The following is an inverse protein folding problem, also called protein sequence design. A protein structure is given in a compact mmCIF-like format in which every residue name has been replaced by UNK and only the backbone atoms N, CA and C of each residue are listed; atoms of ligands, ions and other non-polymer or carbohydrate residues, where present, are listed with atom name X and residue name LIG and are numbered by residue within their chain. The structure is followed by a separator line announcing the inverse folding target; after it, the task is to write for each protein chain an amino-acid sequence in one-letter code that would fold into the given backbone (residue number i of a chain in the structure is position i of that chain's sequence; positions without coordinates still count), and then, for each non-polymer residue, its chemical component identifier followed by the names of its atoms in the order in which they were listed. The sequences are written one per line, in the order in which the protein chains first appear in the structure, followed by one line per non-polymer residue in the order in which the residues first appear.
data_IF_479348495412
#
_entry.id   IF_479348495412
#
_cell.length_a   1.000
_cell.length_b   1.000
_cell.length_c   1.000
_cell.angle_alpha   90.00
_cell.angle_beta   90.00
_cell.angle_gamma   90.00
#
_symmetry.space_group_name_H-M   'P 1'
#
loop_
_entity.id
_entity.type
_entity.pdbx_description
1 polymer ?
#
# COMPACT_ATOMS: atom_id res chain seq x y z
N UNK A 1 -11.51 29.67 9.90
CA UNK A 1 -10.71 28.38 9.27
C UNK A 1 -9.64 28.18 9.26
N UNK A 2 -8.97 29.31 8.37
CA UNK A 2 -7.82 29.24 8.33
C UNK A 2 -6.70 28.86 9.35
N UNK A 3 -6.85 29.56 10.31
CA UNK A 3 -6.51 29.54 11.76
C UNK A 3 -6.40 27.83 12.42
N UNK A 4 -7.35 27.66 12.81
CA UNK A 4 -7.46 26.56 13.50
C UNK A 4 -6.76 25.43 12.40
N UNK A 5 -6.23 25.18 11.53
CA UNK A 5 -5.43 24.71 10.40
C UNK A 5 -4.29 24.50 10.37
N UNK A 6 -3.82 26.05 10.86
CA UNK A 6 -2.00 25.89 11.51
C UNK A 6 -1.72 25.71 12.90
N UNK A 7 -2.14 25.45 13.69
CA UNK A 7 -2.16 25.08 14.85
C UNK A 7 -2.28 23.38 15.32
N UNK A 8 -2.62 22.89 14.53
CA UNK A 8 -2.84 21.26 14.37
C UNK A 8 -1.48 20.96 13.23
N UNK A 9 -1.37 21.63 12.31
CA UNK A 9 0.10 21.57 11.23
C UNK A 9 1.59 21.56 12.33
N UNK A 10 1.03 22.12 13.23
CA UNK A 10 2.91 22.68 13.63
C UNK A 10 2.86 20.97 14.94
N UNK A 11 1.66 20.81 15.41
CA UNK A 11 1.79 19.96 16.58
C UNK A 11 2.28 18.72 15.70
N UNK A 12 2.15 18.29 14.43
CA UNK A 12 2.51 17.52 13.82
C UNK A 12 3.77 17.19 13.22
N UNK A 13 4.43 18.45 12.94
CA UNK A 13 6.06 18.59 12.41
C UNK A 13 7.30 18.17 13.33
N UNK A 14 6.52 17.77 14.73
CA UNK A 14 7.68 17.24 15.44
C UNK A 14 8.02 15.57 15.15
N UNK A 15 7.22 14.86 14.23
CA UNK A 15 6.98 13.42 14.19
C UNK A 15 7.52 13.49 12.32
N UNK A 16 7.92 12.20 11.94
CA UNK A 16 8.19 11.89 10.64
C UNK A 16 7.56 12.19 9.68
N UNK A 17 7.70 12.72 8.05
CA UNK A 17 7.14 12.69 7.39
C UNK A 17 5.81 11.62 7.52
N UNK A 18 4.52 11.35 6.99
CA UNK A 18 3.83 10.03 7.52
C UNK A 18 4.11 9.70 6.35
N UNK A 19 4.15 9.75 5.22
CA UNK A 19 4.39 9.50 3.82
C UNK A 19 5.76 8.31 3.69
N UNK A 20 6.56 8.68 4.73
CA UNK A 20 7.76 7.87 4.88
C UNK A 20 7.19 6.53 6.00
N UNK A 21 6.47 6.67 6.95
CA UNK A 21 6.08 6.05 7.78
C UNK A 21 4.84 5.19 7.47
N UNK A 22 4.55 5.18 6.41
CA UNK A 22 3.69 4.38 5.38
C UNK A 22 4.14 3.65 4.75
N UNK A 23 5.44 4.16 3.66
CA UNK A 23 6.54 3.22 3.29
C UNK A 23 7.01 2.27 3.94
N UNK A 24 7.23 2.76 5.19
CA UNK A 24 8.34 1.83 6.01
C UNK A 24 7.23 0.59 6.52
N UNK A 25 6.10 1.06 6.79
CA UNK A 25 5.02 -0.37 7.14
C UNK A 25 4.56 -1.07 6.03
N UNK A 26 4.31 -0.66 4.27
CA UNK A 26 4.33 -1.46 3.55
C UNK A 26 5.39 -2.03 3.19
N UNK A 27 6.66 -1.92 3.53
CA UNK A 27 7.81 -2.71 3.34
C UNK A 27 7.72 -3.99 4.53
N UNK A 28 7.80 -3.86 6.06
CA UNK A 28 7.83 -4.94 7.00
C UNK A 28 6.83 -5.39 6.48
N UNK A 29 5.14 -4.86 6.47
CA UNK A 29 3.93 -5.93 5.60
C UNK A 29 4.69 -6.81 4.68
N UNK A 30 5.01 -6.28 3.89
CA UNK A 30 5.29 -7.12 2.65
C UNK A 30 6.55 -8.10 2.68
N UNK A 31 7.30 -7.76 3.49
CA UNK A 31 8.66 -9.03 4.39
C UNK A 31 7.51 -10.02 5.02
N UNK A 32 6.35 -9.45 6.11
CA UNK A 32 6.10 -10.23 6.91
C UNK A 32 5.06 -11.62 5.79
N UNK A 33 4.20 -11.11 4.42
CA UNK A 33 3.89 -11.54 3.46
C UNK A 33 4.50 -12.45 3.20
N UNK A 34 5.48 -12.30 2.69
CA UNK A 34 6.74 -13.35 1.90
C UNK A 34 7.15 -14.40 3.34
N UNK A 35 7.44 -14.11 4.17
CA UNK A 35 7.98 -14.99 5.34
C UNK A 35 6.81 -15.64 5.99
N UNK A 36 5.02 -15.29 5.68
CA UNK A 36 4.50 -16.21 6.12
C UNK A 36 3.89 -17.09 5.50
N UNK A 37 4.20 -16.98 3.85
CA UNK A 37 3.69 -17.89 2.71
C UNK A 37 5.13 -18.61 2.65
N UNK A 38 6.44 -18.44 3.48
CA UNK A 38 6.86 -19.51 3.18
C UNK A 38 6.80 -20.85 4.00
N UNK A 39 5.50 -21.05 5.00
CA UNK A 39 5.08 -22.19 4.92
C UNK A 39 3.82 -22.88 4.35
N UNK A 40 2.91 -22.26 3.78
CA UNK A 40 2.13 -22.93 2.78
C UNK A 40 2.44 -22.92 1.60
N UNK A 41 3.34 -22.63 0.97
CA UNK A 41 4.21 -23.04 -0.27
C UNK A 41 4.89 -24.55 -0.17
N UNK A 42 5.30 -24.43 0.91
CA UNK A 42 6.16 -26.12 1.03
C UNK A 42 5.47 -26.82 1.67
N UNK A 43 4.61 -26.85 2.77
CA UNK A 43 3.53 -27.65 3.15
C UNK A 43 2.43 -27.06 2.90
N UNK A 44 1.65 -27.16 1.98
CA UNK A 44 -0.33 -26.96 2.13
C UNK A 44 -1.43 -27.60 2.87
N UNK A 45 -0.73 -27.78 3.74
CA UNK A 45 -1.58 -28.26 4.73
C UNK A 45 -1.32 -26.88 6.44
N UNK A 46 -0.29 -26.58 6.14
CA UNK A 46 0.09 -25.22 7.11
C UNK A 46 0.07 -23.98 6.63
N UNK A 47 -1.25 -23.52 7.09
CA UNK A 47 -1.64 -22.29 6.21
C UNK A 47 -1.12 -21.05 6.89
N UNK A 48 -0.36 -20.83 7.49
CA UNK A 48 0.59 -19.88 8.60
C UNK A 48 1.94 -20.39 9.26
N UNK A 49 2.86 -19.62 9.90
CA UNK A 49 3.87 -19.67 10.72
C UNK A 49 3.27 -19.97 12.02
N UNK A 50 2.40 -19.31 12.33
CA UNK A 50 1.52 -19.70 13.57
C UNK A 50 1.00 -20.71 13.58
N UNK A 51 0.49 -21.47 14.92
CA UNK A 51 -0.17 -22.90 15.21
C UNK A 51 -1.59 -22.29 14.72
N UNK A 52 -2.42 -23.31 14.44
CA UNK A 52 -3.54 -24.05 12.94
C UNK A 52 -4.32 -23.49 14.12
N UNK A 53 -4.23 -22.77 15.66
CA UNK A 53 -5.32 -22.80 16.83
C UNK A 53 -5.63 -21.16 16.76
N UNK A 54 -4.68 -20.77 15.81
CA UNK A 54 -4.32 -18.88 15.29
C UNK A 54 -5.07 -18.73 14.04
N UNK A 55 -6.70 -18.50 13.90
CA UNK A 55 -7.29 -17.85 12.74
C UNK A 55 -6.91 -17.13 12.27
N UNK A 56 -5.66 -15.83 12.05
CA UNK A 56 -5.42 -14.89 11.52
C UNK A 56 -3.64 -15.13 11.28
N UNK A 57 -2.74 -14.91 10.35
CA UNK A 57 -1.73 -15.44 10.03
C UNK A 57 -1.25 -13.72 10.33
N UNK A 58 0.15 -13.56 10.77
CA UNK A 58 0.86 -12.47 9.96
C UNK A 58 0.74 -11.56 8.73
N UNK A 59 0.53 -12.45 7.57
CA UNK A 59 0.49 -12.42 6.63
C UNK A 59 -1.08 -11.97 6.28
N UNK A 60 -2.18 -12.26 6.90
CA UNK A 60 -3.81 -11.46 7.06
C UNK A 60 -3.81 -10.38 7.51
N UNK A 61 -2.34 -10.08 8.54
CA UNK A 61 -2.64 -9.38 9.60
C UNK A 61 -2.21 -8.10 8.71
N UNK A 62 -1.13 -8.33 8.12
CA UNK A 62 -0.38 -7.30 7.07
C UNK A 62 -1.12 -6.82 6.00
N UNK A 63 -2.22 -7.69 5.36
CA UNK A 63 -2.85 -7.26 4.31
C UNK A 63 -4.27 -6.61 4.78
N UNK A 64 -4.70 -6.81 6.65
CA UNK A 64 -5.65 -5.89 6.71
C UNK A 64 -5.20 -4.48 6.79
N UNK A 65 -3.68 -4.08 7.51
CA UNK A 65 -3.37 -2.84 7.37
C UNK A 65 -3.18 -2.41 6.17
N UNK A 66 -2.41 -3.15 5.25
CA UNK A 66 -2.52 -2.71 3.57
C UNK A 66 -3.91 -1.95 3.13
N UNK A 67 -4.71 -2.54 3.14
CA UNK A 67 -5.75 -1.97 2.98
C UNK A 67 -6.69 -0.83 3.71
N UNK A 68 -6.06 -1.14 5.11
CA UNK A 68 -6.86 0.30 5.95
C UNK A 68 -6.09 1.25 5.34
N UNK A 69 -4.39 1.15 5.19
CA UNK A 69 -3.68 1.99 4.71
C UNK A 69 -3.99 2.81 3.42
N UNK A 70 -4.57 1.61 2.67
CA UNK A 70 -5.25 2.39 1.26
C UNK A 70 -6.18 3.47 1.08
N UNK A 71 -7.15 2.51 1.95
CA UNK A 71 -8.61 3.58 2.53
C UNK A 71 -8.19 4.57 2.96
N UNK A 72 -7.77 5.34 3.79
CA UNK A 72 -7.11 6.47 4.04
C UNK A 72 -6.11 6.89 2.96
N UNK A 73 -5.04 6.49 2.33
CA UNK A 73 -4.75 7.25 1.50
C UNK A 73 -4.90 7.67 0.44
N UNK A 74 -5.77 6.62 -0.17
CA UNK A 74 -6.81 7.05 -1.21
C UNK A 74 -7.71 8.01 -1.36
N UNK A 75 -8.37 8.36 0.39
CA UNK A 75 -9.37 9.05 0.31
C UNK A 75 -8.71 10.46 0.29
N UNK A 76 -7.47 10.68 1.23
CA UNK A 76 -6.87 11.65 0.95
C UNK A 76 -6.54 12.06 -0.69
N UNK A 77 -5.97 11.05 -1.58
CA UNK A 77 -5.67 11.22 -2.78
C UNK A 77 -6.64 12.16 -3.47
N UNK A 78 -7.74 12.02 -3.29
CA UNK A 78 -9.24 11.83 -3.95
C UNK A 78 -9.84 13.50 -3.11
N UNK A 79 -9.65 13.82 -2.28
CA UNK A 79 -9.63 15.21 -1.25
C UNK A 79 -9.01 16.20 -2.23
N UNK A 80 -7.36 15.68 -2.41
CA UNK A 80 -6.59 16.71 -2.82
C UNK A 80 -6.71 17.31 -4.49
N UNK A 81 -7.13 15.96 -5.10
CA UNK A 81 -8.01 16.53 -6.46
C UNK A 81 -9.23 15.56 -6.96
N UNK A 82 -10.40 16.22 -6.68
CA UNK A 82 -11.35 15.68 -6.79
C UNK A 82 -11.82 15.60 -8.28
N UNK A 83 -11.19 15.09 -9.05
CA UNK A 83 -11.13 14.55 -10.97
C UNK A 83 -10.90 13.33 -11.14
N UNK A 84 -12.04 12.41 -11.46
CA UNK A 84 -12.60 10.84 -11.78
C UNK A 84 -11.55 10.51 -12.19
N UNK A 85 -11.68 11.58 -13.96
CA UNK A 85 -10.04 10.69 -14.65
C UNK A 85 -8.70 10.66 -14.06
N UNK A 86 -8.45 12.00 -13.55
CA UNK A 86 -7.28 11.69 -13.26
C UNK A 86 -7.01 11.18 -11.90
N UNK A 87 -7.67 11.09 -10.92
CA UNK A 87 -7.75 10.01 -10.15
C UNK A 87 -7.68 8.50 -10.43
N UNK A 88 -8.54 8.12 -11.47
CA UNK A 88 -8.21 6.73 -11.93
C UNK A 88 -6.89 6.69 -12.74
N UNK A 89 -6.87 7.65 -13.86
CA UNK A 89 -5.49 7.45 -13.78
C UNK A 89 -4.02 7.09 -13.45
N UNK A 90 -4.24 8.24 -12.30
CA UNK A 90 -2.87 7.88 -11.37
C UNK A 90 -3.17 6.39 -10.70
N UNK A 91 -4.35 5.98 -10.25
CA UNK A 91 -4.50 4.85 -9.94
C UNK A 91 -3.98 3.59 -10.82
N UNK A 92 -4.27 3.78 -12.32
CA UNK A 92 -4.05 2.32 -13.24
C UNK A 92 -2.63 2.62 -13.24
N UNK A 93 -1.91 4.10 -13.67
CA UNK A 93 -0.30 4.06 -13.46
C UNK A 93 0.40 3.25 -12.43
N UNK A 94 -0.56 3.30 -10.93
CA UNK A 94 0.12 2.73 -10.21
C UNK A 94 0.04 1.06 -9.76
N UNK A 95 -0.82 0.09 -10.23
CA UNK A 95 -1.16 -0.96 -10.49
C UNK A 95 -0.16 -2.05 -11.76
N UNK A 96 -0.86 -1.34 -12.50
CA UNK A 96 -0.74 -1.89 -14.39
C UNK A 96 0.55 -2.49 -14.31
N UNK A 97 1.50 -1.22 -14.71
CA UNK A 97 2.84 -1.28 -15.28
C UNK A 97 3.47 -2.33 -14.54
N UNK A 98 3.61 -2.21 -13.48
CA UNK A 98 4.23 -3.26 -12.16
C UNK A 98 4.04 -4.72 -12.28
N UNK A 99 2.36 -4.90 -12.69
CA UNK A 99 1.84 -6.45 -12.44
C UNK A 99 2.13 -6.61 -13.64
N UNK A 100 1.99 -6.00 -15.21
CA UNK A 100 2.26 -6.24 -16.41
C UNK A 100 4.12 -6.47 -16.41
N UNK A 101 4.56 -6.29 -16.14
CA UNK A 101 6.14 -6.62 -16.09
C UNK A 101 6.46 -7.97 -15.36
N UNK A 102 5.87 -8.19 -14.11
CA UNK A 102 6.09 -9.50 -13.75
C UNK A 102 5.35 -10.37 -14.61
N UNK A 103 4.25 -10.59 -14.77
CA UNK A 103 3.04 -11.55 -15.74
C UNK A 103 3.65 -11.65 -16.92
N UNK A 104 4.56 -10.74 -17.84
CA UNK A 104 4.97 -10.77 -18.80
C UNK A 104 6.29 -11.92 -18.07
N UNK A 105 7.10 -11.53 -17.51
CA UNK A 105 8.65 -11.95 -16.74
C UNK A 105 7.98 -13.73 -16.95
N UNK A 106 6.52 -13.79 -16.22
CA UNK A 106 6.39 -15.36 -15.36
C UNK A 106 6.06 -15.96 -16.98
N UNK A 107 5.45 -15.12 -18.14
CA UNK A 107 5.03 -16.13 -19.58
C UNK A 107 5.92 -16.13 -20.43
N UNK A 108 6.77 -15.27 -20.23
CA UNK A 108 7.72 -15.30 -21.49
C UNK A 108 9.17 -15.39 -21.47
N UNK A 109 9.28 -15.53 -19.62
CA UNK A 109 11.13 -15.87 -18.93
C UNK A 109 10.91 -17.26 -18.41
N UNK A 110 9.87 -17.10 -17.38
CA UNK A 110 9.98 -18.53 -16.23
C UNK A 110 9.18 -19.61 -17.07
N UNK A 111 7.97 -19.83 -17.44
CA UNK A 111 7.06 -20.52 -18.10
C UNK A 111 8.04 -21.01 -19.17
N UNK A 112 8.56 -20.39 -20.25
CA UNK A 112 9.92 -20.95 -20.88
C UNK A 112 10.91 -22.04 -20.08
N UNK A 113 11.43 -21.83 -19.14
CA UNK A 113 12.60 -22.13 -18.86
C UNK A 113 12.23 -23.15 -17.80
N UNK A 114 10.96 -23.50 -17.18
CA UNK A 114 10.77 -24.57 -16.21
C UNK A 114 9.24 -24.97 -16.49
N UNK A 115 8.73 -25.03 -18.00
CA UNK A 115 7.55 -25.79 -18.23
C UNK A 115 7.74 -27.02 -18.43
N UNK A 116 7.46 -28.40 -18.46
CA UNK A 116 7.56 -29.46 -18.40
C UNK A 116 6.93 -29.67 -19.76
N UNK A 117 6.62 -29.10 -20.49
CA UNK A 117 5.71 -29.03 -22.03
C UNK A 117 6.88 -28.57 -22.83
N UNK A 118 6.77 -29.13 -24.53
CA UNK A 118 8.11 -28.14 -25.31
C UNK A 118 7.61 -27.10 -25.48
N UNK A 119 8.38 -26.48 -26.23
CA UNK A 119 8.15 -24.87 -26.94
C UNK A 119 6.67 -24.68 -27.50
N UNK A 120 6.58 -25.73 -28.29
CA UNK A 120 5.35 -25.66 -29.18
C UNK A 120 4.19 -26.18 -28.64
N UNK A 121 4.28 -26.57 -27.71
CA UNK A 121 2.87 -27.27 -26.74
C UNK A 121 2.79 -25.92 -25.69
N UNK A 122 3.60 -25.48 -24.95
CA UNK A 122 3.53 -23.86 -24.26
C UNK A 122 3.27 -23.25 -24.91
N UNK A 123 3.25 -22.51 -25.98
CA UNK A 123 2.99 -21.50 -26.77
C UNK A 123 1.63 -21.62 -27.82
N UNK A 124 1.35 -22.72 -27.75
CA UNK A 124 -0.17 -23.17 -28.80
C UNK A 124 -0.95 -23.58 -27.23
N UNK A 125 -0.78 -23.83 -25.98
CA UNK A 125 -1.72 -23.72 -25.40
C UNK A 125 -2.87 -22.54 -24.87
N UNK A 126 -3.51 -22.43 -24.75
CA UNK A 126 -4.75 -20.95 -24.78
C UNK A 126 -4.51 -20.70 -23.52
N UNK A 127 -4.20 -21.75 -22.48
CA UNK A 127 -4.24 -21.01 -20.60
C UNK A 127 -2.83 -20.10 -20.80
N UNK A 128 -1.77 -20.48 -21.41
CA UNK A 128 -0.36 -19.12 -21.14
C UNK A 128 -1.21 -18.02 -21.79
N UNK A 129 -2.08 -18.08 -22.91
CA UNK A 129 -2.50 -16.62 -22.90
C UNK A 129 -3.37 -15.85 -22.29
N UNK A 130 -4.39 -16.92 -21.42
CA UNK A 130 -5.49 -16.66 -20.94
C UNK A 130 -4.97 -15.65 -19.60
N UNK A 131 -3.47 -16.68 -18.95
CA UNK A 131 -2.76 -16.21 -17.82
C UNK A 131 -2.36 -14.45 -18.91
N UNK A 132 -1.63 -14.51 -19.33
CA UNK A 132 -0.83 -13.35 -19.56
C UNK A 132 -2.13 -12.18 -19.73
N UNK A 133 -3.53 -12.43 -20.63
CA UNK A 133 -4.15 -11.24 -20.61
C UNK A 133 -5.23 -11.26 -19.32
N UNK A 134 -5.78 -12.08 -19.15
CA UNK A 134 -6.31 -12.23 -17.75
C UNK A 134 -5.63 -11.57 -16.68
N UNK A 135 -4.52 -12.26 -16.35
CA UNK A 135 -3.70 -11.87 -14.75
C UNK A 135 -3.48 -10.57 -15.34
N UNK A 136 -2.87 -10.06 -16.32
CA UNK A 136 -2.44 -8.58 -16.73
C UNK A 136 -3.33 -7.56 -16.45
N UNK A 137 -4.68 -7.58 -16.44
CA UNK A 137 -5.87 -6.92 -16.88
C UNK A 137 -6.26 -7.33 -15.54
N UNK A 138 -6.51 -8.12 -14.28
CA UNK A 138 -6.57 -8.13 -12.94
C UNK A 138 -8.37 -8.70 -13.06
N UNK A 139 -8.54 -9.01 -14.05
CA UNK A 139 -9.72 -9.22 -14.95
C UNK A 139 -10.85 -10.46 -14.55
N UNK A 140 -9.45 -11.89 -15.46
CA UNK A 140 -9.97 -12.96 -15.34
C UNK A 140 -8.44 -13.65 -14.28
N UNK A 141 -8.08 -13.43 -13.15
CA UNK A 141 -6.63 -13.94 -12.71
C UNK A 141 -6.89 -15.19 -12.58
N UNK A 142 -5.89 -16.06 -13.50
CA UNK A 142 -5.22 -17.09 -13.30
C UNK A 142 -4.24 -17.81 -12.60
N UNK A 143 -3.82 -18.83 -11.91
CA UNK A 143 -3.18 -18.91 -11.42
C UNK A 143 -1.87 -19.79 -11.73
N UNK A 144 -2.20 -20.93 -12.70
CA UNK A 144 -1.65 -21.51 -13.38
C UNK A 144 -0.94 -21.42 -14.51
N UNK A 145 0.18 -21.85 -14.89
CA UNK A 145 0.78 -21.55 -16.56
C UNK A 145 1.05 -23.31 -16.78
N UNK A 146 1.08 -23.77 -17.63
CA UNK A 146 0.78 -25.19 -18.45
C UNK A 146 2.50 -25.30 -17.82
N UNK A 147 2.40 -26.60 -17.17
CA UNK A 147 3.36 -27.54 -16.88
C UNK A 147 4.93 -26.90 -15.98
N UNK A 148 3.97 -25.52 -15.26
CA UNK A 148 5.54 -24.35 -14.44
C UNK A 148 4.38 -25.16 -13.41
N UNK A 149 6.40 -25.07 -12.40
CA UNK A 149 5.99 -25.65 -11.29
C UNK A 149 5.38 -26.61 -10.65
N UNK A 150 5.42 -27.89 -11.79
CA UNK A 150 4.31 -29.30 -11.28
C UNK A 150 4.38 -29.67 -9.96
N UNK A 151 6.27 -30.22 -10.17
CA UNK A 151 6.73 -30.82 -9.28
C UNK A 151 6.98 -29.95 -7.92
N UNK A 152 6.52 -28.50 -7.49
CA UNK A 152 6.53 -27.99 -6.66
C UNK A 152 6.32 -28.60 -5.67
N UNK A 153 5.85 -28.40 -3.94
CA UNK A 153 4.54 -28.92 -2.74
C UNK A 153 3.39 -28.10 -3.20
N UNK A 154 3.57 -26.68 -3.81
CA UNK A 154 2.59 -25.47 -4.16
C UNK A 154 2.21 -25.61 -5.75
N UNK A 155 1.76 -26.18 -6.35
CA UNK A 155 1.67 -26.63 -8.30
C UNK A 155 0.69 -25.91 -8.29
N UNK A 156 -0.55 -25.58 -8.10
CA UNK A 156 -1.46 -24.59 -8.05
C UNK A 156 -1.32 -23.12 -8.44
N UNK A 157 -0.47 -22.40 -8.24
CA UNK A 157 -0.13 -21.03 -8.51
C UNK A 157 1.38 -20.78 -8.78
N UNK A 158 1.79 -20.05 -9.84
CA UNK A 158 2.95 -19.42 -10.51
C UNK A 158 2.98 -18.43 -9.71
N UNK A 159 1.65 -17.41 -9.29
CA UNK A 159 1.90 -16.13 -8.83
C UNK A 159 0.25 -16.18 -7.69
N UNK A 160 0.50 -16.34 -6.43
CA UNK A 160 -0.24 -16.79 -5.54
C UNK A 160 -0.60 -14.87 -4.83
N UNK A 161 0.32 -14.15 -4.93
CA UNK A 161 0.29 -12.91 -4.42
C UNK A 161 -0.38 -11.96 -4.92
N UNK A 162 -0.79 -12.17 -6.52
CA UNK A 162 -1.54 -11.42 -7.17
C UNK A 162 -2.80 -11.47 -6.90
N UNK A 163 -3.47 -12.24 -6.43
CA UNK A 163 -5.45 -12.49 -5.95
C UNK A 163 -5.79 -11.31 -4.84
N UNK A 164 -5.14 -9.95 -4.46
CA UNK A 164 -5.35 -9.30 -3.95
C UNK A 164 -5.58 -8.03 -4.66
N UNK A 165 -5.19 -7.72 -5.91
CA UNK A 165 -4.87 -6.94 -6.52
C UNK A 165 -6.20 -6.34 -7.14
N UNK A 166 -7.04 -7.18 -7.55
CA UNK A 166 -8.55 -7.02 -7.86
C UNK A 166 -9.41 -6.48 -6.95
N UNK A 167 -9.23 -6.25 -5.51
CA UNK A 167 -9.58 -6.15 -4.35
C UNK A 167 -9.19 -4.49 -4.21
N UNK A 168 -8.52 -4.72 -4.48
CA UNK A 168 -7.45 -3.03 -4.15
C UNK A 168 -8.28 -2.44 -5.24
N UNK A 169 -8.42 -2.51 -6.78
CA UNK A 169 -9.38 -1.99 -7.88
C UNK A 169 -10.53 -1.72 -7.42
N UNK A 170 -11.14 -2.37 -6.33
CA UNK A 170 -12.43 -2.43 -5.92
C UNK A 170 -12.28 -1.59 -4.66
N UNK A 171 -11.01 -1.76 -3.86
CA UNK A 171 -11.49 -0.03 -3.00
C UNK A 171 -11.40 1.03 -3.73
N UNK A 172 -10.47 1.45 -4.85
CA UNK A 172 -10.22 2.48 -5.51
C UNK A 172 -12.25 2.94 -6.69
N UNK A 173 -12.49 2.27 -6.44
CA UNK A 173 -13.88 2.18 -7.24
C UNK A 173 -15.19 2.40 -6.14
N UNK A 174 -14.70 1.91 -5.28
CA UNK A 174 -15.19 2.52 -3.53
C UNK A 174 -14.70 4.11 -3.31
N UNK A 175 -13.53 4.45 -3.27
CA UNK A 175 -13.21 5.43 -3.11
C UNK A 175 -13.72 6.51 -4.18
N UNK A 176 -14.19 5.86 -5.74
CA UNK A 176 -14.28 7.13 -6.44
C UNK A 176 -15.91 7.35 -6.50
N UNK A 177 -16.81 6.72 -6.17
CA UNK A 177 -18.36 6.69 -5.86
C UNK A 177 -18.55 7.30 -4.83
N UNK A 178 -18.15 7.10 -3.80
CA UNK A 178 -18.61 8.03 -2.05
C UNK A 178 -17.80 9.14 -2.59
N UNK A 179 -16.41 9.26 -2.95
CA UNK A 179 -16.34 10.76 -3.60
C UNK A 179 -17.19 11.67 -4.60
N UNK A 180 -17.63 10.97 -5.05
CA UNK A 180 -18.64 11.50 -6.18
C UNK A 180 -19.89 11.89 -5.53
N UNK A 181 -20.04 11.21 -4.99
CA UNK A 181 -21.55 11.23 -3.72
C UNK A 181 -21.30 12.30 -3.02
N UNK A 182 -20.45 12.30 -2.48
CA UNK A 182 -19.81 13.60 -1.25
C UNK A 182 -19.70 14.99 -2.28
N UNK A 183 -19.39 15.08 -3.67
CA UNK A 183 -19.74 16.09 -4.82
C UNK A 183 -20.72 16.69 -5.26
N UNK A 184 -22.00 15.93 -4.39
CA UNK A 184 -23.51 15.88 -5.08
C UNK A 184 -24.11 16.56 -3.51
N UNK A 185 -22.93 16.80 -2.49
CA UNK A 185 -23.81 17.33 -1.29
C UNK A 185 -24.14 16.41 0.03
N UNK A 186 -23.66 15.45 -0.48
CA UNK A 186 -23.73 13.79 0.56
C UNK A 186 -22.59 14.48 1.70
N UNK A 187 -22.77 15.04 2.98
CA UNK A 187 -21.89 14.82 3.96
C UNK A 187 -20.50 13.94 4.39
N UNK A 188 -19.84 14.22 4.80
CA UNK A 188 -18.67 12.86 4.91
C UNK A 188 -19.10 11.76 6.24
N UNK A 189 -20.39 11.93 6.93
CA UNK A 189 -21.07 10.95 7.67
C UNK A 189 -21.47 10.04 6.49
N UNK A 190 -21.54 10.31 5.04
CA UNK A 190 -21.97 8.46 4.61
C UNK A 190 -20.85 8.09 4.15
N UNK A 191 -19.43 7.99 4.78
CA UNK A 191 -18.63 6.94 5.11
C UNK A 191 -19.22 6.08 6.12
N UNK A 192 -19.87 5.99 6.73
CA UNK A 192 -20.56 4.89 7.87
C UNK A 192 -21.89 4.15 7.53
N UNK A 193 -22.75 4.80 6.65
CA UNK A 193 -23.20 3.74 6.18
C UNK A 193 -22.29 2.64 5.12
N UNK A 194 -21.64 2.89 4.81
CA UNK A 194 -20.47 2.31 3.96
C UNK A 194 -20.24 1.15 4.51
N UNK A 195 -19.59 1.64 5.63
CA UNK A 195 -18.66 0.64 6.37
C UNK A 195 -19.85 -0.05 7.25
N UNK A 196 -21.37 0.31 7.56
CA UNK A 196 -22.22 -0.79 8.12
C UNK A 196 -22.74 -1.70 7.13
N UNK A 197 -22.99 -1.35 6.04
CA UNK A 197 -23.11 -2.51 4.81
C UNK A 197 -22.07 -3.13 4.92
N UNK A 198 -20.77 -2.58 4.82
CA UNK A 198 -19.63 -4.03 4.83
C UNK A 198 -19.47 -5.00 6.42
N UNK A 199 -19.60 -4.03 6.64
CA UNK A 199 -19.80 -5.55 8.11
C UNK A 199 -21.14 -6.07 8.68
N UNK A 200 -22.22 -5.64 7.66
CA UNK A 200 -23.61 -6.31 7.63
C UNK A 200 -23.20 -7.78 6.77
N UNK A 201 -22.51 -7.14 5.65
CA UNK A 201 -22.06 -8.56 4.36
C UNK A 201 -21.19 -9.48 5.21
N UNK A 202 -20.35 -8.96 5.65
CA UNK A 202 -19.07 -9.22 6.14
C UNK A 202 -19.68 -10.47 7.19
N UNK A 203 -20.72 -10.01 8.50
CA UNK A 203 -21.05 -11.18 9.43
C UNK A 203 -21.96 -11.92 8.98
N UNK A 204 -22.70 -11.81 7.45
CA UNK A 204 -23.93 -12.54 6.81
C UNK A 204 -23.04 -13.75 6.35
N UNK A 205 -21.85 -13.16 5.67
CA UNK A 205 -21.18 -14.12 5.21
C UNK A 205 -20.68 -15.32 5.88
N UNK A 206 -19.91 -14.47 6.71
CA UNK A 206 -19.36 -15.63 8.21
C UNK A 206 -20.53 -16.58 8.83
N UNK A 207 -21.65 -16.07 8.99
CA UNK A 207 -22.44 -16.59 9.39
C UNK A 207 -22.89 -17.99 8.60
N UNK A 208 -22.98 -18.04 7.23
CA UNK A 208 -23.11 -19.02 6.13
C UNK A 208 -22.31 -19.89 6.30
N UNK A 209 -21.31 -19.45 6.20
CA UNK A 209 -19.76 -20.03 5.71
C UNK A 209 -18.57 -20.47 6.73
N UNK A 210 -18.64 -19.88 7.69
CA UNK A 210 -17.59 -19.57 8.23
C UNK A 210 -16.29 -18.71 8.08
N UNK A 211 -15.17 -18.47 8.92
CA UNK A 211 -14.57 -17.49 8.95
C UNK A 211 -13.60 -17.29 7.90
N UNK A 212 -13.13 -18.31 7.32
CA UNK A 212 -12.57 -18.29 5.76
C UNK A 212 -13.31 -19.04 4.82
N UNK A 213 -14.75 -19.10 4.84
CA UNK A 213 -15.60 -19.23 3.85
C UNK A 213 -15.90 -18.50 2.76
N UNK A 214 -16.12 -19.16 1.44
CA UNK A 214 -15.99 -18.25 0.23
C UNK A 214 -17.49 -18.41 -0.39
N UNK A 215 -18.61 -17.96 -0.36
CA UNK A 215 -19.86 -17.69 -1.05
C UNK A 215 -19.82 -17.07 -2.62
N UNK A 216 -18.21 -17.62 -3.47
CA UNK A 216 -18.19 -17.78 -4.70
C UNK A 216 -17.18 -16.71 -4.80
N UNK A 217 -16.95 -16.38 -5.85
CA UNK A 217 -15.74 -15.42 -6.93
C UNK A 217 -16.61 -14.66 -8.06
N UNK A 218 -16.15 -13.30 -7.98
CA UNK A 218 -16.45 -12.41 -8.90
C UNK A 218 -15.20 -11.90 -9.60
N UNK A 219 -15.36 -12.34 -10.52
CA UNK A 219 -14.05 -12.43 -11.44
C UNK A 219 -13.09 -12.91 -11.06
N UNK A 220 -13.26 -14.29 -10.28
CA UNK A 220 -12.23 -15.02 -9.99
C UNK A 220 -11.58 -14.55 -8.88
N UNK A 221 -11.95 -13.75 -8.08
CA UNK A 221 -11.52 -12.72 -7.13
C UNK A 221 -12.99 -13.51 -5.81
N UNK A 222 -12.56 -14.21 -4.47
CA UNK A 222 -13.09 -14.91 -3.59
C UNK A 222 -13.94 -13.65 -2.76
N UNK A 223 -15.19 -13.58 -3.02
CA UNK A 223 -16.64 -12.78 -2.15
C UNK A 223 -16.11 -12.38 -1.14
N UNK A 224 -16.16 -12.95 -0.49
CA UNK A 224 -15.77 -13.32 1.11
C UNK A 224 -15.06 -13.05 2.21
N UNK A 225 -13.42 -12.62 1.04
CA UNK A 225 -12.19 -12.23 1.71
C UNK A 225 -11.94 -10.40 0.91
N UNK A 226 -12.88 -10.28 -0.31
CA UNK A 226 -13.39 -8.93 -0.50
C UNK A 226 -13.76 -8.54 0.30
N UNK A 227 -14.96 -8.73 0.66
CA UNK A 227 -15.67 -8.22 2.26
C UNK A 227 -15.11 -8.10 3.01
N UNK A 228 -14.63 -8.87 3.23
CA UNK A 228 -13.46 -8.63 4.51
C UNK A 228 -12.08 -8.11 4.73
N UNK A 229 -11.90 -7.55 3.32
CA UNK A 229 -10.62 -6.24 3.08
C UNK A 229 -11.15 -5.27 3.07
N UNK A 230 -12.71 -5.06 2.68
CA UNK A 230 -13.26 -4.00 2.18
C UNK A 230 -13.22 -3.37 3.69
N UNK A 231 -13.85 -3.77 5.13
CA UNK A 231 -13.93 -3.36 6.19
C UNK A 231 -13.07 -2.85 6.35
N UNK A 232 -11.54 -3.20 6.72
CA UNK A 232 -10.50 -2.04 6.82
C UNK A 232 -9.93 -1.25 6.13
N UNK A 233 -10.73 -1.35 4.74
CA UNK A 233 -10.73 -0.18 3.89
C UNK A 233 -11.19 0.90 4.08
N UNK A 234 -12.56 0.86 4.14
CA UNK A 234 -13.85 1.38 4.70
C UNK A 234 -13.27 2.40 6.51
N UNK A 235 -12.97 1.56 7.03
CA UNK A 235 -12.03 1.99 8.19
C UNK A 235 -11.18 3.34 8.17
N UNK A 236 -10.02 2.67 7.02
CA UNK A 236 -9.42 3.85 6.77
C UNK A 236 -10.18 4.94 6.26
N UNK A 237 -11.32 4.85 5.52
CA UNK A 237 -11.72 5.66 4.71
C UNK A 237 -12.26 6.69 5.77
N UNK A 238 -13.02 5.75 6.75
CA UNK A 238 -13.41 6.94 8.28
C UNK A 238 -12.51 7.57 9.26
N UNK A 239 -11.32 7.16 9.31
CA UNK A 239 -10.49 7.50 10.00
C UNK A 239 -9.95 8.64 9.09
N UNK A 240 -9.60 8.91 7.38
CA UNK A 240 -9.50 10.05 6.78
C UNK A 240 -10.47 10.92 6.92
N UNK A 241 -11.45 10.40 7.01
CA UNK A 241 -12.98 11.64 7.05
C UNK A 241 -12.64 12.23 8.63
N UNK A 242 -12.82 11.91 9.30
CA UNK A 242 -12.85 12.71 10.82
C UNK A 242 -11.39 12.35 11.43
N UNK A 243 -10.10 12.66 10.39
CA UNK A 243 -9.04 12.65 11.14
C UNK A 243 -8.65 13.94 12.07
N UNK A 244 -9.56 15.21 11.65
CA UNK A 244 -9.64 16.41 12.81
C UNK A 244 -10.40 15.99 13.99
N UNK A 245 -10.84 14.56 14.33
CA UNK A 245 -11.48 14.25 15.71
C UNK A 245 -10.74 13.05 16.01
N UNK A 246 -10.41 12.43 15.42
CA UNK A 246 -10.17 10.70 16.00
C UNK A 246 -8.38 11.25 16.38
N UNK A 247 -8.10 11.29 17.32
CA UNK A 247 -6.53 11.45 18.02
C UNK A 247 -6.17 10.03 17.93
N UNK A 248 -4.81 10.41 17.08
CA UNK A 248 -3.81 9.21 16.82
C UNK A 248 -2.76 9.57 18.32
N UNK A 249 -2.88 7.88 18.86
CA UNK A 249 -2.50 7.89 20.03
C UNK A 249 -1.46 6.52 19.95
N UNK A 250 -0.06 6.81 20.37
CA UNK A 250 0.37 4.84 20.56
C UNK A 250 -0.10 4.07 21.65
N UNK A 251 -0.80 4.94 22.77
CA UNK A 251 -1.02 3.88 24.01
C UNK A 251 -2.60 3.41 22.96
N UNK A 252 -3.19 3.66 22.40
CA UNK A 252 -4.34 3.24 22.40
C UNK A 252 -4.16 2.27 20.93
N UNK A 253 -3.18 2.44 20.66
CA UNK A 253 -3.00 1.20 19.47
C UNK A 253 -2.37 0.13 19.87
N UNK A 254 -1.14 -0.06 21.04
CA UNK A 254 -1.03 -1.10 21.78
C UNK A 254 -2.29 -1.28 22.86
N UNK A 255 -2.99 -0.30 23.60
CA UNK A 255 -3.99 -1.38 24.08
C UNK A 255 -5.04 -2.01 23.32
N UNK A 256 -5.55 -1.39 21.74
CA UNK A 256 -6.03 -1.72 20.58
C UNK A 256 -5.48 -3.43 20.39
N UNK A 257 -4.19 -3.87 20.44
CA UNK A 257 -3.09 -5.03 20.32
C UNK A 257 -3.60 -5.67 21.31
N UNK A 258 -3.28 -5.43 22.42
CA UNK A 258 -3.96 -6.11 24.00
C UNK A 258 -5.21 -6.31 24.00
N UNK A 259 -6.87 -6.12 23.64
CA UNK A 259 -7.42 -6.32 23.18
C UNK A 259 -7.82 -7.48 22.39
N UNK A 260 -6.82 -7.25 21.18
CA UNK A 260 -6.76 -8.41 20.21
C UNK A 260 -6.97 -9.81 20.91
N UNK A 261 -5.73 -9.33 21.38
CA UNK A 261 -4.97 -10.68 22.11
C UNK A 261 -5.74 -11.64 23.23
N UNK A 262 -6.46 -10.46 23.82
CA UNK A 262 -7.40 -11.25 25.00
C UNK A 262 -8.79 -11.29 24.40
N UNK A 263 -9.33 -11.14 22.87
CA UNK A 263 -10.16 -11.79 22.26
C UNK A 263 -10.07 -12.51 21.45
N UNK A 264 -9.54 -12.99 21.64
CA UNK A 264 -8.88 -13.94 20.30
C UNK A 264 -9.41 -15.13 20.82
N UNK A 265 -9.94 -15.93 19.35
CA UNK A 265 -11.06 -17.15 19.52
C UNK A 265 -12.46 -17.22 19.71
N UNK A 266 -12.69 -15.54 19.65
CA UNK A 266 -13.93 -15.23 20.09
C UNK A 266 -14.61 -14.92 19.07
N UNK A 267 -16.19 -14.80 18.83
CA UNK A 267 -16.64 -14.22 17.61
C UNK A 267 -16.61 -12.43 17.38
N UNK A 268 -15.61 -11.80 18.58
CA UNK A 268 -15.20 -10.21 17.90
C UNK A 268 -13.66 -10.11 17.66
N UNK A 269 -12.78 -11.35 17.28
CA UNK A 269 -11.69 -11.61 17.31
C UNK A 269 -11.36 -10.69 15.70
N UNK A 270 -11.65 -10.88 14.59
CA UNK A 270 -12.13 -10.25 13.48
C UNK A 270 -12.34 -8.88 13.53
N UNK A 271 -12.97 -8.50 14.28
CA UNK A 271 -13.81 -7.34 14.21
C UNK A 271 -12.59 -6.43 14.46
N UNK A 272 -11.89 -6.57 16.07
CA UNK A 272 -11.08 -5.83 16.97
C UNK A 272 -9.63 -6.19 16.64
N UNK A 273 -9.66 -7.03 15.29
CA UNK A 273 -8.42 -7.33 14.33
C UNK A 273 -8.41 -6.24 13.39
N UNK A 274 -9.57 -6.21 13.11
CA UNK A 274 -9.94 -4.86 11.85
C UNK A 274 -9.39 -3.31 12.23
N UNK A 275 -10.09 -3.49 13.34
CA UNK A 275 -9.52 -1.80 14.01
C UNK A 275 -8.74 -1.50 14.61
N UNK A 276 -7.90 -2.92 15.12
CA UNK A 276 -6.62 -3.09 15.92
C UNK A 276 -5.38 -2.70 14.66
N UNK A 277 -5.78 -3.53 13.40
CA UNK A 277 -4.73 -3.13 11.88
C UNK A 277 -5.45 -1.76 11.75
N UNK A 278 -6.09 -1.22 11.77
CA UNK A 278 -6.45 0.35 10.80
C UNK A 278 -5.75 1.21 11.49
N UNK A 279 -6.11 1.43 12.88
CA UNK A 279 -6.27 2.19 13.86
C UNK A 279 -4.20 2.14 14.19
N UNK A 280 -3.82 1.21 14.61
CA UNK A 280 -1.99 0.81 14.75
C UNK A 280 -1.84 1.00 13.39
N UNK A 281 -1.80 0.64 12.03
CA UNK A 281 -1.14 1.04 10.71
C UNK A 281 -0.95 2.78 11.02
N UNK A 282 -2.12 3.51 10.94
CA UNK A 282 -2.26 4.64 10.51
C UNK A 282 -1.56 5.18 11.83
N UNK A 283 -2.05 5.35 12.66
CA UNK A 283 -1.27 5.58 13.99
C UNK A 283 0.56 5.21 13.87
N UNK A 284 0.88 4.39 14.09
CA UNK A 284 2.20 4.03 13.79
C UNK A 284 2.92 4.36 12.31
N UNK A 285 2.47 4.90 11.36
CA UNK A 285 2.53 5.19 10.69
C UNK A 285 3.05 7.07 10.86
N UNK A 286 2.40 7.66 11.52
CA UNK A 286 1.96 9.23 11.63
C UNK A 286 2.90 9.34 13.50
N UNK A 287 3.77 8.48 13.45
CA UNK A 287 4.65 8.09 15.08
C UNK A 287 5.68 7.80 14.11
N UNK A 288 6.22 7.56 12.88
CA UNK A 288 7.42 6.45 12.71
C UNK A 288 8.57 7.57 13.34
N UNK A 289 9.50 6.42 13.96
CA UNK A 289 10.36 7.17 14.64
C UNK A 289 11.52 8.45 13.95
N UNK A 290 12.00 9.38 13.59
CA UNK A 290 12.70 10.02 12.74
C UNK A 290 13.99 9.44 13.05
N UNK A 291 14.82 8.91 13.64
CA UNK A 291 16.10 8.43 13.66
C UNK A 291 15.81 7.12 13.14
N UNK A 292 14.78 6.66 12.93
CA UNK A 292 14.46 5.35 12.01
C UNK A 292 13.84 5.80 9.86
N UNK A 293 14.53 7.64 10.20
CA UNK A 293 14.13 7.65 8.18
C UNK A 293 15.74 7.91 7.66
N UNK A 294 16.16 6.56 7.36
CA UNK A 294 16.80 6.12 6.48
C UNK A 294 15.80 6.49 5.40
N UNK A 295 17.16 6.95 4.19
CA UNK A 295 16.67 7.28 2.85
C UNK A 295 15.70 6.75 2.42
N UNK A 296 15.03 7.27 2.20
CA UNK A 296 13.37 6.81 1.28
C UNK A 296 13.42 6.14 -0.21
N UNK A 297 14.89 5.84 -0.35
CA UNK A 297 15.41 5.12 -1.19
C UNK A 297 15.15 3.65 -0.62
N UNK A 298 14.83 3.33 0.47
CA UNK A 298 14.67 1.63 0.60
C UNK A 298 13.57 1.39 0.94
N UNK A 299 12.60 2.00 0.86
CA UNK A 299 11.43 1.81 1.13
C UNK A 299 10.49 1.92 -0.12
N UNK A 300 11.27 2.06 -1.17
CA UNK A 300 10.13 2.23 -2.68
C UNK A 300 10.18 0.83 -3.30
N UNK A 301 11.36 -0.28 -2.85
CA UNK A 301 10.66 -1.83 -3.31
C UNK A 301 9.41 -2.70 -2.81
N UNK A 302 8.79 -1.98 -2.14
CA UNK A 302 7.70 -2.60 -1.54
C UNK A 302 6.54 -3.22 -2.19
N UNK A 303 5.98 -2.74 -3.03
CA UNK A 303 5.45 -3.14 -4.14
C UNK A 303 5.60 -4.11 -4.81
N UNK A 304 6.53 -3.67 -5.58
CA UNK A 304 7.61 -4.73 -6.36
C UNK A 304 8.15 -6.37 -5.37
N UNK A 305 8.74 -6.28 -4.25
CA UNK A 305 8.66 -6.95 -3.67
C UNK A 305 7.16 -8.19 -2.69
N UNK A 306 5.89 -7.16 -2.70
CA UNK A 306 5.13 -8.39 -2.61
C UNK A 306 4.63 -8.84 -4.28
N UNK A 307 4.76 -8.40 -4.93
CA UNK A 307 4.50 -9.17 -6.45
C UNK A 307 5.25 -10.03 -7.08
N UNK A 308 7.03 -10.30 -6.12
CA UNK A 308 7.67 -10.74 -7.19
C UNK A 308 7.94 -11.92 -5.65
N UNK A 309 7.53 -11.64 -4.63
CA UNK A 309 7.50 -12.36 -3.57
C UNK A 309 7.18 -14.08 -3.97
N UNK A 310 6.42 -14.54 -4.57
CA UNK A 310 5.50 -15.71 -4.34
C UNK A 310 6.48 -16.15 -5.82
N UNK A 311 6.63 -16.01 -6.68
CA UNK A 311 7.28 -16.41 -8.01
C UNK A 311 9.02 -16.60 -7.33
N UNK A 312 9.41 -15.53 -6.82
CA UNK A 312 10.92 -15.71 -5.83
C UNK A 312 10.66 -17.35 -5.55
N UNK A 313 9.70 -17.68 -4.22
CA UNK A 313 9.62 -18.61 -3.31
C UNK A 313 9.60 -19.97 -4.63
N UNK A 314 8.81 -19.77 -5.48
CA UNK A 314 8.77 -20.89 -6.21
C UNK A 314 10.15 -21.28 -6.96
N UNK A 315 10.57 -20.53 -7.35
CA UNK A 315 11.97 -20.79 -7.95
C UNK A 315 13.23 -21.41 -6.52
N UNK A 316 12.94 -20.46 -5.55
CA UNK A 316 14.07 -21.14 -4.74
C UNK A 316 13.81 -22.60 -4.53
N UNK A 317 12.44 -22.82 -4.27
CA UNK A 317 12.09 -24.36 -3.82
C UNK A 317 12.45 -25.08 -4.99
N UNK A 318 12.49 -24.78 -6.73
CA UNK A 318 13.16 -25.73 -7.07
C UNK A 318 14.86 -26.07 -7.30
N UNK A 319 15.43 -25.07 -6.72
CA UNK A 319 16.61 -25.03 -6.43
C UNK A 319 17.20 -25.85 -5.06
N UNK A 320 16.01 -26.67 -4.52
CA UNK A 320 16.03 -28.14 -3.43
C UNK A 320 15.72 -27.17 -2.08
N UNK A 321 15.30 -26.03 -1.97
CA UNK A 321 15.11 -25.73 -0.33
C UNK A 321 13.84 -26.16 -0.08
N UNK A 322 13.75 -26.57 1.30
CA UNK A 322 12.61 -27.53 1.55
C UNK A 322 12.18 -26.97 3.38
N UNK A 323 12.81 -26.31 3.73
CA UNK A 323 13.02 -25.89 5.31
C UNK A 323 12.31 -24.44 5.05
N UNK A 324 11.48 -23.79 5.41
CA UNK A 324 10.46 -22.60 5.45
C UNK A 324 11.76 -21.46 5.87
N UNK A 325 11.86 -21.93 7.10
CA UNK A 325 13.23 -20.40 7.53
C UNK A 325 14.54 -19.97 6.48
N UNK A 326 15.00 -21.06 5.60
CA UNK A 326 15.67 -21.09 4.93
C UNK A 326 14.65 -20.24 3.27
N UNK A 327 13.73 -21.05 3.27
CA UNK A 327 13.05 -20.38 2.34
C UNK A 327 12.91 -18.74 2.34
N UNK A 328 12.31 -18.34 3.47
CA UNK A 328 12.55 -17.33 3.88
C UNK A 328 13.07 -16.30 3.97
N UNK A 329 14.38 -16.46 4.43
CA UNK A 329 16.06 -15.82 4.36
C UNK A 329 16.24 -15.58 3.30
N UNK A 330 15.99 -16.69 2.25
CA UNK A 330 16.74 -16.32 0.54
C UNK A 330 15.18 -15.15 0.25
N UNK A 331 14.26 -15.94 0.63
CA UNK A 331 13.17 -14.86 -0.71
C UNK A 331 13.08 -13.81 -0.06
N UNK A 332 13.31 -12.90 0.89
CA UNK A 332 13.22 -11.79 1.48
C UNK A 332 14.15 -10.87 0.62
N UNK A 333 15.42 -10.86 0.69
CA UNK A 333 15.85 -10.34 0.20
C UNK A 333 16.27 -10.43 -1.34
N UNK A 334 15.91 -11.39 -1.93
CA UNK A 334 15.61 -11.72 -3.35
C UNK A 334 14.33 -11.30 -3.72
N UNK A 335 13.33 -11.31 -3.36
CA UNK A 335 11.94 -10.35 -3.53
C UNK A 335 12.48 -8.93 -3.49
N UNK A 336 13.28 -8.44 -2.18
CA UNK A 336 13.16 -6.84 -1.96
C UNK A 336 14.28 -6.53 -3.25
N UNK A 337 15.54 -7.33 -4.05
CA UNK A 337 15.73 -7.24 -5.43
C UNK A 337 15.13 -6.77 -6.66
N UNK A 338 14.19 -7.91 -6.54
CA UNK A 338 13.47 -7.72 -7.75
C UNK A 338 12.21 -6.50 -7.89
N UNK A 339 11.66 -6.25 -6.30
CA UNK A 339 11.38 -5.20 -5.94
C UNK A 339 11.94 -3.81 -6.38
N UNK A 340 12.87 -3.56 -5.70
CA UNK A 340 13.73 -2.10 -6.29
C UNK A 340 13.96 -2.26 -7.56
N UNK A 341 14.43 -3.64 -8.46
CA UNK A 341 14.43 -3.33 -9.79
C UNK A 341 12.91 -2.87 -10.53
N UNK A 342 11.91 -3.24 -10.05
CA UNK A 342 11.22 -2.82 -10.36
C UNK A 342 10.81 -1.45 -9.85
N UNK A 343 10.92 -1.11 -9.10
CA UNK A 343 10.66 0.11 -8.67
C UNK A 343 12.12 1.34 -9.67
N UNK A 344 12.88 1.00 -9.83
CA UNK A 344 13.36 1.59 -11.34
C UNK A 344 13.26 1.84 -12.43
N UNK A 345 13.30 0.87 -12.70
CA UNK A 345 12.81 0.36 -14.24
C UNK A 345 11.57 0.50 -14.72
N UNK A 346 10.26 0.43 -13.85
CA UNK A 346 8.76 0.57 -14.15
C UNK A 346 8.71 1.47 -13.30
N UNK A 347 8.05 1.72 -11.81
CA UNK A 347 7.79 2.48 -11.36
C UNK A 347 8.57 4.23 -11.19
N UNK A 348 9.23 3.78 -11.57
CA UNK A 348 9.99 5.63 -11.41
C UNK A 348 9.19 6.26 -12.69
N UNK A 349 9.71 5.38 -14.07
CA UNK A 349 9.19 5.97 -15.42
C UNK A 349 7.63 6.55 -15.45
N UNK A 350 6.74 5.50 -14.90
CA UNK A 350 5.66 5.56 -14.89
C UNK A 350 4.79 6.85 -13.62
N UNK A 351 5.74 7.41 -12.50
CA UNK A 351 5.78 8.52 -11.63
C UNK A 351 6.16 9.83 -12.58
N UNK A 352 6.58 9.66 -13.51
CA UNK A 352 7.54 10.73 -14.40
C UNK A 352 6.11 11.38 -15.12
N UNK A 353 5.50 10.17 -15.36
CA UNK A 353 4.37 10.23 -16.55
C UNK A 353 3.07 10.48 -15.87
N UNK A 354 3.10 10.21 -14.62
CA UNK A 354 2.03 10.92 -13.27
C UNK A 354 2.34 12.49 -13.46
N UNK A 355 3.20 12.85 -13.23
CA UNK A 355 3.28 14.15 -13.02
C UNK A 355 2.85 15.05 -13.90
N UNK A 356 2.68 14.66 -14.96
CA UNK A 356 2.04 15.61 -16.13
C UNK A 356 0.49 15.70 -15.87
N UNK A 357 -0.04 14.55 -15.00
CA UNK A 357 -1.69 14.53 -14.93
C UNK A 357 -2.42 15.68 -13.33
N UNK A 358 -1.04 15.70 -12.82
CA UNK A 358 -1.05 17.34 -11.91
C UNK A 358 -1.58 18.34 -12.32
N UNK A 359 -2.60 18.95 -12.15
CA UNK A 359 -3.49 20.02 -11.89
C UNK A 359 -2.69 21.33 -12.45
N UNK A 360 -2.29 21.97 -13.18
CA UNK A 360 -1.47 23.22 -13.55
C UNK A 360 -1.38 24.32 -12.23
N UNK A 361 -0.79 24.32 -11.49
CA UNK A 361 -0.92 25.20 -10.56
C UNK A 361 -1.48 26.46 -11.36
N UNK A 362 -2.59 26.56 -10.48
CA UNK A 362 -3.61 27.80 -11.00
C UNK A 362 -2.21 29.34 -10.74
N UNK A 363 -1.91 29.92 -11.72
CA UNK A 363 -1.20 31.12 -11.24
C UNK A 363 -1.07 31.88 -10.62
N UNK A 364 -0.25 32.13 -9.23
CA UNK A 364 -0.66 32.94 -8.44
C UNK A 364 -1.23 34.73 -8.96
N UNK A 365 -1.75 35.23 -8.59
CA UNK A 365 -1.93 36.32 -9.17
C UNK A 365 -1.08 36.88 -9.31
N UNK A 366 -0.45 37.56 -10.91
CA UNK A 366 0.75 38.27 -11.22
C UNK A 366 0.87 38.74 -9.82
N UNK A 367 2.34 38.78 -9.36
CA UNK A 367 2.99 39.66 -8.54
C UNK A 367 2.63 40.53 -8.45
N UNK A 368 1.93 41.90 -8.01
CA UNK A 368 1.73 42.77 -8.00
C UNK A 368 2.69 43.61 -8.69
N UNK A 369 2.88 44.55 -9.57
CA UNK A 369 4.40 45.15 -9.68
C UNK A 369 4.52 46.01 -8.60
N UNK A 370 5.52 45.63 -8.21
CA UNK A 370 6.10 47.08 -7.52
C UNK A 370 5.94 48.24 -7.48
N UNK A 371 5.47 48.65 -6.75
CA UNK A 371 4.97 50.54 -7.10
C UNK A 371 6.21 51.08 -7.54
N UNK A 372 6.63 51.94 -8.11
CA UNK A 372 7.24 52.84 -8.93
C UNK A 372 8.10 52.99 -7.43
N UNK A 373 9.50 53.18 -7.19
CA UNK A 373 10.62 53.67 -6.56
C UNK A 373 9.96 55.22 -5.59
N UNK A 374 10.21 54.47 -4.37
CA UNK A 374 9.98 55.51 -3.54
C UNK A 374 11.72 55.55 -3.61
N UNK A 375 12.43 57.12 -4.09
CA UNK A 375 13.54 57.09 -4.05
C UNK A 375 13.99 57.03 -2.75
N UNK A 376 15.34 55.97 -2.44
CA UNK A 376 16.19 56.12 -1.08
C UNK A 376 16.56 57.18 -0.90
N UNK A 377 16.57 58.05 0.10
CA UNK A 377 16.63 58.99 0.97
C UNK A 377 18.16 59.12 1.18
N UNK A 378 18.94 60.14 0.35
CA UNK A 378 20.84 60.41 0.44
C UNK A 378 20.92 60.26 1.45
N UNK A 379 21.68 59.33 1.82
CA UNK A 379 22.43 58.89 2.88
C UNK A 379 24.02 59.97 2.96
N UNK A 380 23.62 61.60 4.25
CA UNK A 380 24.56 62.39 3.95
C UNK A 380 25.81 61.76 4.54
N UNK A 381 26.68 61.77 3.93
CA UNK A 381 28.25 61.09 4.47
C UNK A 381 28.48 61.98 5.70
N UNK A 382 28.78 61.93 7.02
CA UNK A 382 29.17 62.20 8.28
C UNK A 382 30.39 62.43 7.79
N UNK A 383 31.29 63.62 7.92
CA UNK A 383 32.33 64.13 7.62
C UNK A 383 33.37 63.24 8.85
N UNK A 384 34.70 63.06 8.59
CA UNK A 384 35.85 62.30 9.28
C UNK A 384 36.00 63.85 10.36
N UNK A 385 36.00 63.71 11.37
CA UNK A 385 36.74 64.08 12.94
C UNK A 385 37.71 64.29 12.39
N UNK A 386 38.56 65.84 12.56
CA UNK A 386 39.78 66.34 12.89
C UNK A 386 40.92 65.02 13.56
N UNK A 387 41.87 64.38 13.12
CA UNK A 387 43.09 64.36 14.04
C UNK A 387 43.52 65.45 15.20
N UNK A 388 43.71 64.72 16.64
CA UNK A 388 44.51 65.57 17.55
C UNK A 388 45.54 65.36 17.38
N UNK A 389 46.18 66.43 18.20
CA UNK A 389 47.76 66.67 18.40
C UNK A 389 48.42 65.52 18.60
N UNK A 390 50.24 65.42 18.86
CA UNK A 390 50.96 64.37 19.12
C UNK A 390 51.13 64.44 20.83
N UNK A 391 50.92 63.40 21.53
CA UNK A 391 51.46 63.61 22.81
C UNK A 391 53.03 63.05 22.90
N UNK A 392 53.54 64.36 23.52
CA UNK A 392 55.07 63.94 23.34
C UNK A 392 55.69 62.96 24.98
N UNK A 393 56.22 62.19 24.27
CA UNK A 393 57.43 61.35 25.26
C UNK A 393 57.57 62.12 26.79
N UNK A 394 57.85 61.91 27.67
CA UNK A 394 58.89 61.90 29.07
C UNK A 394 58.34 60.68 29.89
#
# INVERSE_FOLDING_TARGET
MTVVLRQGQRRYREYADPNIGFGWLRLIGATTVVVDHSWPILDPSRLTIFPASWDASPGYVALMAFFAMSGYQISQSWASDPSWWRFSAKRVLRIFPPVLVVVAALVFVIGPLFTTLSAGEYWSDKQTWRYFVGTSLLFLLQHELPGVFVDNPYPWSVNGSLWTLPMEVIGYVLVLAVGLLLLLGLGRWFVFPVLAALLVADSRIQATMGYHGDVGSLIEVPLGSTVAFMVPFAMGMVVFAFRDRIPLNPWVALGLLGLWIAVHQTPLDRYVLAVMATYGAIVWAHHWPRRLEMDGRWIFGSYGMYIWGFPVQQLIIIAGVDDPWVLAALAVPAAYLCGVASWVFVEVPTQRLRRHLKKPLRGGPPAAAAPPGRAEPEVRRAGTPPAGPPRSRS
#
